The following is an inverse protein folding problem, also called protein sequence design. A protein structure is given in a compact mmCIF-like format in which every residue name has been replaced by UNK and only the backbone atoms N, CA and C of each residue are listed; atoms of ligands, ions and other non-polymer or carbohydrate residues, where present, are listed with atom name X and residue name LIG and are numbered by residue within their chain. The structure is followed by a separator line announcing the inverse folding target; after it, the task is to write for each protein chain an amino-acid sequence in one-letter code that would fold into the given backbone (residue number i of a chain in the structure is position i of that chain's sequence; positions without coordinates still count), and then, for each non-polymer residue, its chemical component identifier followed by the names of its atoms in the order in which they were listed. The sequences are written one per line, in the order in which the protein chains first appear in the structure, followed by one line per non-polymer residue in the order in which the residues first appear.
data_IF_638734952343
#
_entry.id   IF_638734952343
#
_cell.length_a   1.000
_cell.length_b   1.000
_cell.length_c   1.000
_cell.angle_alpha   90.00
_cell.angle_beta   90.00
_cell.angle_gamma   90.00
#
_symmetry.space_group_name_H-M   'P 1'
#
loop_
_entity.id
_entity.type
_entity.pdbx_description
1 polymer ?
#
# COMPACT_ATOMS: atom_id res chain seq x y z
N UNK A 1 10.38 0.64 -5.05
CA UNK A 1 10.46 1.78 -4.12
C UNK A 1 10.95 0.34 -2.60
N UNK A 2 12.08 1.66 -2.11
CA UNK A 2 12.35 0.83 -0.56
C UNK A 2 11.55 1.65 0.15
N UNK A 3 10.57 0.72 1.27
CA UNK A 3 9.79 0.52 2.05
C UNK A 3 10.33 0.46 3.57
N UNK A 4 10.50 1.11 4.27
CA UNK A 4 10.74 1.28 5.26
C UNK A 4 9.50 0.78 6.61
N UNK A 5 10.04 -0.48 6.95
CA UNK A 5 9.01 -1.44 7.64
C UNK A 5 8.77 -0.75 9.17
N UNK A 6 9.11 0.08 9.59
CA UNK A 6 9.10 1.34 10.87
C UNK A 6 8.09 2.57 10.58
N UNK A 7 7.98 3.26 9.57
CA UNK A 7 6.75 3.87 9.27
C UNK A 7 5.77 3.63 8.73
N UNK A 8 4.64 4.37 8.87
CA UNK A 8 3.41 4.93 8.28
C UNK A 8 3.81 5.54 6.86
N UNK A 9 2.58 5.44 6.16
CA UNK A 9 2.48 6.29 4.40
C UNK A 9 1.30 6.18 4.12
N UNK A 10 0.99 7.42 3.61
CA UNK A 10 -0.24 7.77 2.87
C UNK A 10 0.25 7.10 1.47
N UNK A 11 -1.02 6.43 1.41
CA UNK A 11 -0.97 5.73 0.21
C UNK A 11 -2.30 5.78 -0.88
N UNK A 12 -2.26 6.21 -1.95
CA UNK A 12 -3.38 5.81 -3.31
C UNK A 12 -3.05 4.28 -3.75
N UNK A 13 -3.76 3.69 -4.18
CA UNK A 13 -4.20 2.73 -4.77
C UNK A 13 -4.51 2.55 -6.17
N UNK A 14 -3.86 2.32 -7.16
CA UNK A 14 -4.26 2.59 -8.73
C UNK A 14 -5.36 1.43 -8.92
N UNK A 15 -5.70 0.65 -8.16
CA UNK A 15 -6.57 -0.66 -8.38
C UNK A 15 -7.02 -1.41 -6.81
N UNK A 16 -7.90 -2.21 -6.61
CA UNK A 16 -8.43 -2.89 -5.70
C UNK A 16 -7.48 -4.04 -5.49
N UNK A 17 -6.82 -4.03 -4.23
CA UNK A 17 -6.21 -5.38 -3.78
C UNK A 17 -6.81 -5.88 -2.82
N UNK A 18 -7.11 -7.73 -2.99
CA UNK A 18 -7.12 -7.97 -2.38
C UNK A 18 -6.21 -8.88 -1.20
N UNK A 19 -6.59 -8.94 -0.08
CA UNK A 19 -5.66 -9.00 1.37
C UNK A 19 -6.05 -10.23 1.88
N UNK A 20 -5.87 -11.57 1.95
CA UNK A 20 -6.72 -12.28 2.60
C UNK A 20 -8.20 -12.56 2.56
N UNK A 21 -8.83 -12.15 3.76
CA UNK A 21 -10.15 -11.67 3.86
C UNK A 21 -10.47 -10.58 3.52
N UNK A 22 -9.73 -9.30 3.69
CA UNK A 22 -9.73 -8.12 2.96
C UNK A 22 -9.78 -7.77 1.64
N UNK A 23 -10.02 -6.91 1.17
CA UNK A 23 -10.31 -5.66 0.00
C UNK A 23 -10.27 -4.32 -0.17
N UNK A 24 -8.69 -4.21 -0.24
CA UNK A 24 -8.30 -2.50 -0.12
C UNK A 24 -8.53 -1.99 -1.34
N UNK A 25 -9.87 -0.88 -1.28
CA UNK A 25 -10.49 -0.24 -2.47
C UNK A 25 -9.82 0.71 -2.63
N UNK A 26 -9.50 1.62 -3.73
CA UNK A 26 -8.97 2.54 -3.97
C UNK A 26 -9.48 4.01 -3.64
N UNK A 27 -9.12 3.92 -2.41
CA UNK A 27 -9.72 5.35 -1.52
C UNK A 27 -9.01 6.46 -2.20
N UNK A 28 -9.49 7.83 -1.90
CA UNK A 28 -8.45 9.22 -1.80
C UNK A 28 -7.10 8.95 -1.78
N UNK A 29 -7.13 8.68 0.15
CA UNK A 29 -5.68 8.34 0.43
C UNK A 29 -5.84 7.66 1.46
N UNK A 30 -5.27 6.32 1.97
CA UNK A 30 -5.26 5.38 2.58
C UNK A 30 -3.92 5.42 4.10
N UNK A 31 -3.95 5.81 5.09
CA UNK A 31 -3.00 5.77 6.07
C UNK A 31 -2.62 3.73 6.07
N UNK A 32 -1.14 3.29 5.57
CA UNK A 32 -0.96 2.42 5.84
C UNK A 32 0.43 1.81 6.48
N UNK A 33 0.92 1.09 6.94
CA UNK A 33 1.83 0.82 8.14
C UNK A 33 3.34 0.04 6.84
N UNK A 34 4.20 0.33 7.23
CA UNK A 34 5.40 0.10 6.15
C UNK A 34 5.37 -1.38 5.54
N UNK A 35 4.93 -2.59 7.07
CA UNK A 35 5.13 -3.54 6.70
C UNK A 35 3.96 -4.33 5.34
N UNK A 36 3.19 -3.55 5.64
CA UNK A 36 1.50 -3.84 5.05
C UNK A 36 1.62 -3.22 3.60
N UNK A 37 2.46 -2.02 3.17
CA UNK A 37 2.75 -1.87 1.86
C UNK A 37 3.68 -3.06 1.29
N UNK A 38 4.87 -2.94 2.31
CA UNK A 38 6.12 -3.76 1.52
C UNK A 38 5.30 -5.23 0.61
N UNK A 39 4.07 -6.16 1.43
CA UNK A 39 3.72 -7.24 1.85
C UNK A 39 2.85 -7.11 0.62
N UNK A 40 1.85 -5.73 0.58
CA UNK A 40 0.78 -5.58 -0.80
C UNK A 40 1.62 -5.61 -1.96
N UNK A 41 2.98 -4.80 -1.94
CA UNK A 41 4.27 -4.53 -3.22
C UNK A 41 4.86 -5.97 -3.59
N UNK A 42 4.92 -6.84 -2.91
CA UNK A 42 5.68 -8.11 -3.05
C UNK A 42 4.78 -9.16 -4.21
N UNK A 43 3.46 -9.04 -3.35
CA UNK A 43 2.52 -9.53 -3.42
C UNK A 43 1.78 -9.32 -5.15
N UNK A 44 1.37 -7.72 -5.49
CA UNK A 44 0.78 -7.33 -6.69
C UNK A 44 1.75 -6.68 -7.42
N UNK A 45 3.03 -6.27 -7.47
CA UNK A 45 3.88 -5.58 -7.94
C UNK A 45 3.70 -3.85 -7.60
N UNK A 46 4.45 -3.46 -8.02
CA UNK A 46 4.67 -1.70 -7.38
C UNK A 46 3.80 -0.78 -8.22
N UNK A 47 3.07 -1.23 -9.49
CA UNK A 47 2.42 -0.43 -10.01
C UNK A 47 0.46 -0.11 -9.43
N UNK A 48 0.37 -1.08 -8.51
CA UNK A 48 -0.54 -1.18 -7.77
C UNK A 48 -0.48 -0.01 -6.76
N UNK A 49 0.42 1.07 -6.37
CA UNK A 49 0.86 2.24 -5.58
C UNK A 49 0.57 3.36 -6.66
N UNK A 50 -0.43 4.12 -6.81
CA UNK A 50 -0.02 5.36 -7.78
C UNK A 50 0.37 6.80 -7.00
N UNK A 51 0.78 6.36 -5.33
CA UNK A 51 1.17 7.53 -5.05
C UNK A 51 1.44 6.78 -3.47
N UNK A 52 2.42 7.05 -2.73
CA UNK A 52 2.65 6.79 -1.59
C UNK A 52 3.68 7.60 -1.05
N UNK A 53 3.64 8.46 0.45
CA UNK A 53 4.48 8.99 0.96
C UNK A 53 4.80 9.06 2.29
N UNK A 54 5.84 8.74 3.27
CA UNK A 54 5.75 8.61 4.49
C UNK A 54 5.73 9.80 5.10
N UNK A 55 4.71 9.35 6.35
CA UNK A 55 4.99 10.20 7.73
C UNK A 55 5.59 10.35 8.47
#
# INVERSE_FOLDING_TARGET
MKVDLKKSYMVKLSRPVKRGAFSLRPLNEIEMKGPVLAEIIDAEGEDVIDYARAL
#
